data_IF_187110564542
#
_entry.id   IF_187110564542
#
_cell.length_a   1.000
_cell.length_b   1.000
_cell.length_c   1.000
_cell.angle_alpha   90.00
_cell.angle_beta   90.00
_cell.angle_gamma   90.00
#
_symmetry.space_group_name_H-M   'P 1'
#
loop_
_entity.id
_entity.type
_entity.pdbx_description
1 polymer ?
#
# COMPACT_ATOMS: atom_id res chain seq x y z
N UNK A 1 -21.61 20.59 7.29
CA UNK A 1 -21.86 19.62 8.89
C UNK A 1 -20.06 19.18 8.92
N UNK A 2 -19.31 19.26 10.11
CA UNK A 2 -18.05 19.35 10.64
C UNK A 2 -17.84 17.68 10.62
N UNK A 3 -17.22 16.87 9.85
CA UNK A 3 -16.77 15.74 10.00
C UNK A 3 -15.74 15.38 10.99
N UNK A 4 -16.14 14.92 11.93
CA UNK A 4 -15.23 14.48 13.74
C UNK A 4 -14.96 13.32 13.30
N UNK A 5 -13.58 12.61 13.41
CA UNK A 5 -13.08 11.62 13.44
C UNK A 5 -12.39 11.12 15.06
N UNK A 6 -12.72 9.84 15.47
CA UNK A 6 -11.62 9.25 16.37
C UNK A 6 -10.15 8.94 16.22
N UNK A 7 -9.58 8.86 14.69
CA UNK A 7 -8.98 8.92 14.62
C UNK A 7 -8.38 9.38 12.96
N UNK A 8 -7.27 9.94 12.74
CA UNK A 8 -7.12 10.42 11.31
C UNK A 8 -5.66 10.17 10.94
N UNK A 9 -5.45 9.13 10.22
CA UNK A 9 -3.94 8.67 9.61
C UNK A 9 -3.63 9.42 8.46
N UNK A 10 -2.22 9.75 8.58
CA UNK A 10 -1.52 10.36 7.40
C UNK A 10 -0.54 8.87 6.70
N UNK A 11 -0.59 8.75 5.83
CA UNK A 11 -0.34 7.77 5.39
C UNK A 11 -0.60 6.47 4.98
N UNK A 12 -0.93 5.97 4.16
CA UNK A 12 -1.29 4.45 3.49
C UNK A 12 -0.63 3.26 3.49
N UNK A 13 0.86 3.50 3.97
CA UNK A 13 1.70 2.53 3.96
C UNK A 13 1.69 1.66 5.21
N UNK A 14 2.18 0.68 4.99
CA UNK A 14 1.66 -1.08 6.11
C UNK A 14 1.79 -0.41 7.46
N UNK A 15 2.22 0.67 8.23
CA UNK A 15 1.96 1.09 9.27
C UNK A 15 0.44 1.56 9.50
N UNK A 16 0.06 2.87 8.65
CA UNK A 16 -0.89 3.36 8.67
C UNK A 16 -2.13 2.50 8.51
N UNK A 17 -2.02 1.38 7.45
CA UNK A 17 -3.24 0.17 6.86
C UNK A 17 -3.08 -0.24 8.46
N UNK A 18 -1.96 -0.76 9.14
CA UNK A 18 -2.58 -1.48 9.94
C UNK A 18 -3.21 -0.99 11.25
N UNK A 19 -2.71 0.39 11.54
CA UNK A 19 -3.24 1.10 12.95
C UNK A 19 -4.76 1.27 12.39
N UNK A 20 -5.21 2.15 11.28
CA UNK A 20 -6.30 2.41 10.58
C UNK A 20 -7.60 0.97 10.80
N UNK A 21 -7.15 0.29 10.85
CA UNK A 21 -8.02 -1.22 10.55
C UNK A 21 -8.24 -1.73 12.02
N UNK A 22 -6.85 -1.56 12.96
CA UNK A 22 -7.30 -1.91 14.09
C UNK A 22 -7.66 -0.76 14.83
N UNK A 23 -8.30 0.23 14.54
CA UNK A 23 -8.78 1.31 15.22
C UNK A 23 -10.59 1.05 14.99
N UNK A 24 -10.58 0.86 13.88
CA UNK A 24 -11.56 0.45 13.22
C UNK A 24 -12.26 -0.86 13.96
N UNK A 25 -11.66 -1.31 13.63
CA UNK A 25 -12.05 -2.96 14.88
C UNK A 25 -12.51 -2.75 16.06
N UNK A 26 -12.06 -1.69 16.67
CA UNK A 26 -12.39 -1.32 18.05
C UNK A 26 -13.50 -0.28 17.92
N UNK A 27 -14.10 0.06 16.73
CA UNK A 27 -15.30 0.41 16.82
C UNK A 27 -14.81 1.91 16.64
N UNK A 28 -13.90 2.39 16.43
CA UNK A 28 -13.38 3.67 16.35
C UNK A 28 -13.62 4.43 14.84
N UNK A 29 -14.43 5.36 14.32
CA UNK A 29 -14.54 5.79 13.32
C UNK A 29 -13.21 6.87 12.63
N UNK A 30 -12.74 5.95 11.68
CA UNK A 30 -11.19 6.20 11.11
C UNK A 30 -11.28 6.78 9.64
N UNK A 31 -10.44 7.71 9.65
CA UNK A 31 -9.86 7.85 7.91
C UNK A 31 -8.33 7.79 7.82
N UNK A 32 -8.05 7.02 6.73
CA UNK A 32 -6.67 7.20 6.59
C UNK A 32 -6.72 8.28 5.44
N UNK A 33 -5.46 8.73 5.11
CA UNK A 33 -5.24 9.63 3.96
C UNK A 33 -3.90 9.37 3.37
N UNK A 34 -3.98 9.22 1.97
CA UNK A 34 -2.78 8.68 1.11
C UNK A 34 -3.06 9.18 0.32
N UNK A 35 -1.43 9.93 -0.32
CA UNK A 35 -1.70 11.07 -1.19
C UNK A 35 -0.74 10.11 -2.92
N UNK A 36 -0.55 9.19 -2.52
CA UNK A 36 0.36 8.39 -3.80
C UNK A 36 -0.03 7.25 -4.41
N UNK A 37 -0.62 6.32 -3.49
CA UNK A 37 -0.89 4.82 -3.58
C UNK A 37 -0.72 4.14 -2.36
N UNK A 38 -2.12 3.24 -2.08
CA UNK A 38 -1.97 1.98 -1.09
C UNK A 38 -1.09 1.39 -0.91
N UNK A 39 -0.39 1.10 0.23
CA UNK A 39 0.78 0.29 0.47
C UNK A 39 1.82 1.08 0.69
N UNK A 40 1.84 2.25 0.17
CA UNK A 40 3.04 3.43 0.27
C UNK A 40 4.32 3.12 -0.26
N UNK A 41 5.55 3.18 0.15
CA UNK A 41 6.51 2.64 -0.56
C UNK A 41 6.77 0.95 -0.58
N UNK A 42 6.47 0.26 0.73
CA UNK A 42 6.83 -1.13 0.20
C UNK A 42 5.62 -1.42 -0.65
N UNK A 43 4.28 -1.65 -0.93
CA UNK A 43 3.93 -1.85 -1.71
C UNK A 43 4.43 -1.76 -3.26
N UNK A 44 5.21 -0.10 -3.32
CA UNK A 44 5.02 0.77 -4.97
C UNK A 44 6.49 0.64 -5.16
N UNK A 45 7.48 1.13 -4.46
CA UNK A 45 8.99 0.86 -4.34
C UNK A 45 10.00 -0.28 -4.12
N UNK A 46 9.35 -0.64 -2.78
CA UNK A 46 10.88 -1.59 -1.96
C UNK A 46 10.03 -2.96 -2.11
N UNK A 47 9.60 -3.63 -0.73
CA UNK A 47 9.35 -4.47 -0.68
C UNK A 47 8.60 -5.84 -1.71
N UNK A 48 7.50 -5.35 -2.05
CA UNK A 48 6.75 -5.70 -3.16
C UNK A 48 7.62 -5.85 -3.99
N UNK A 49 7.98 -5.15 -5.48
CA UNK A 49 8.81 -5.29 -6.42
C UNK A 49 10.29 -6.02 -6.33
N UNK A 50 10.80 -5.59 -5.59
CA UNK A 50 12.07 -6.28 -4.75
C UNK A 50 12.09 -7.86 -4.99
N UNK A 51 10.72 -8.24 -4.27
CA UNK A 51 10.61 -10.04 -3.88
C UNK A 51 10.26 -10.54 -5.23
N UNK A 52 9.28 -9.92 -6.15
CA UNK A 52 8.92 -10.23 -7.42
C UNK A 52 10.33 -10.63 -8.04
N UNK A 53 10.60 -9.62 -7.96
CA UNK A 53 12.50 -9.74 -9.06
C UNK A 53 13.43 -10.63 -8.15
N UNK A 54 13.57 -10.90 -6.92
CA UNK A 54 14.30 -12.03 -6.50
C UNK A 54 13.58 -13.03 -7.01
N UNK A 55 12.41 -13.57 -6.75
CA UNK A 55 11.83 -14.84 -7.51
C UNK A 55 11.75 -14.99 -9.15
N UNK A 56 12.09 -14.14 -9.79
CA UNK A 56 12.62 -14.62 -10.99
C UNK A 56 13.93 -15.02 -10.92
N UNK A 57 14.55 -14.68 -10.59
CA UNK A 57 15.66 -14.47 -10.35
C UNK A 57 16.11 -15.61 -10.00
N UNK A 58 15.66 -15.97 -9.09
CA UNK A 58 15.50 -17.62 -7.88
C UNK A 58 15.25 -18.30 -9.47
N UNK A 59 14.17 -17.96 -9.64
CA UNK A 59 13.33 -19.40 -10.67
C UNK A 59 14.27 -20.08 -11.54
N UNK A 60 15.16 -18.80 -12.67
CA UNK A 60 15.71 -18.88 -13.35
C UNK A 60 17.21 -19.47 -12.69
N UNK A 61 18.05 -19.13 -11.96
CA UNK A 61 18.94 -19.95 -10.93
C UNK A 61 18.85 -21.46 -10.81
N UNK A 62 17.37 -21.28 -10.64
CA UNK A 62 16.70 -22.97 -10.38
C UNK A 62 17.19 -24.12 -11.34
N UNK A 63 17.18 -23.36 -12.25
CA UNK A 63 17.24 -24.10 -13.68
C UNK A 63 18.28 -25.17 -13.70
N UNK A 64 19.42 -24.41 -13.40
CA UNK A 64 20.86 -25.19 -13.50
C UNK A 64 20.86 -26.33 -12.77
N UNK A 65 20.27 -26.24 -11.56
CA UNK A 65 19.98 -27.37 -10.34
C UNK A 65 18.88 -28.66 -11.18
N UNK A 66 18.58 -28.40 -11.59
CA UNK A 66 17.09 -29.31 -12.33
C UNK A 66 17.84 -30.46 -13.49
N UNK A 67 19.28 -30.41 -14.11
CA UNK A 67 20.16 -31.27 -14.43
C UNK A 67 20.48 -32.17 -13.82
N UNK A 68 20.75 -31.76 -12.19
CA UNK A 68 21.61 -32.90 -11.15
C UNK A 68 20.16 -33.30 -10.19
N UNK A 69 18.86 -33.07 -10.91
CA UNK A 69 17.75 -34.21 -10.60
C UNK A 69 17.53 -35.08 -11.73
N UNK A 70 18.18 -34.95 -12.76
CA UNK A 70 17.83 -35.80 -13.91
C UNK A 70 16.44 -34.93 -14.96
N UNK A 71 16.32 -33.89 -14.49
CA UNK A 71 15.08 -33.42 -15.13
C UNK A 71 16.03 -32.00 -16.24
N UNK A 72 15.56 -32.25 -17.81
CA UNK A 72 15.72 -31.92 -19.09
C UNK A 72 15.49 -30.61 -19.07
N UNK A 73 15.94 -29.84 -18.91
CA UNK A 73 15.09 -28.18 -19.57
C UNK A 73 16.28 -28.08 -20.57
N UNK A 74 15.07 -27.09 -21.68
CA UNK A 74 15.43 -26.62 -22.93
C UNK A 74 16.53 -25.50 -22.60
N UNK A 75 16.95 -24.64 -23.62
CA UNK A 75 17.38 -23.57 -23.41
C UNK A 75 16.76 -22.54 -22.58
N UNK A 76 17.34 -22.10 -22.00
CA UNK A 76 16.25 -20.99 -20.90
C UNK A 76 16.74 -19.68 -21.42
N UNK A 77 16.04 -18.75 -21.38
CA UNK A 77 16.41 -17.11 -21.72
C UNK A 77 15.02 -16.35 -21.19
N UNK A 78 15.96 -14.89 -20.22
CA UNK A 78 14.84 -14.25 -19.53
C UNK A 78 14.62 -13.19 -20.83
N UNK A 79 13.29 -12.76 -20.43
CA UNK A 79 12.89 -11.59 -21.12
C UNK A 79 12.27 -10.74 -20.39
N UNK A 80 13.23 -9.87 -19.98
CA UNK A 80 13.22 -9.27 -19.12
C UNK A 80 11.88 -8.05 -19.02
N UNK A 81 11.41 -7.80 -19.88
CA UNK A 81 9.92 -7.33 -20.28
C UNK A 81 8.93 -7.87 -19.95
N UNK A 82 9.05 -9.00 -20.24
CA UNK A 82 8.20 -9.85 -19.54
C UNK A 82 7.79 -9.92 -18.09
N UNK A 83 9.05 -10.07 -17.36
CA UNK A 83 9.84 -10.19 -16.09
C UNK A 83 9.40 -8.38 -15.27
N UNK A 84 9.43 -7.57 -16.04
CA UNK A 84 8.82 -5.86 -15.39
C UNK A 84 7.14 -6.39 -15.51
N UNK A 85 6.41 -6.16 -16.69
CA UNK A 85 5.29 -6.24 -16.53
C UNK A 85 4.43 -7.53 -15.12
N UNK A 86 5.08 -8.72 -15.48
CA UNK A 86 4.97 -9.08 -14.30
C UNK A 86 5.18 -8.92 -12.36
N UNK A 87 6.03 -7.96 -12.51
CA UNK A 87 6.51 -7.21 -11.28
C UNK A 87 5.27 -6.19 -11.14
N UNK A 88 4.85 -5.34 -12.53
CA UNK A 88 4.00 -4.56 -12.08
C UNK A 88 2.57 -4.91 -11.80
N UNK A 89 2.45 -5.96 -12.27
CA UNK A 89 0.79 -6.80 -12.34
C UNK A 89 0.75 -6.87 -10.97
N UNK A 90 1.81 -7.98 -9.86
CA UNK A 90 1.94 -8.15 -8.81
C UNK A 90 1.85 -6.48 -7.63
N UNK A 91 2.58 -5.84 -8.13
CA UNK A 91 2.16 -4.59 -7.46
C UNK A 91 1.12 -4.29 -7.32
N UNK A 92 0.46 -4.07 -8.42
CA UNK A 92 -0.83 -3.42 -8.55
C UNK A 92 -2.08 -4.30 -7.76
N UNK A 93 -1.46 -5.49 -7.95
CA UNK A 93 -2.75 -6.51 -7.30
C UNK A 93 -2.89 -6.22 -5.84
N UNK A 94 -1.26 -6.10 -5.29
CA UNK A 94 -1.00 -5.74 -3.63
C UNK A 94 -1.70 -4.81 -3.53
N UNK A 95 -1.56 -3.09 -3.94
CA UNK A 95 -2.27 -2.09 -4.13
C UNK A 95 -4.13 -2.20 -3.95
N UNK A 96 -4.46 -2.73 -5.32
CA UNK A 96 -5.71 -2.97 -4.81
C UNK A 96 -6.48 -3.94 -3.64
N UNK A 97 -5.19 -4.64 -2.68
CA UNK A 97 -5.39 -5.40 -1.64
C UNK A 97 -5.30 -4.89 -0.80
N UNK A 98 -4.63 -3.63 -0.55
CA UNK A 98 -4.51 -2.98 0.56
C UNK A 98 -5.81 -1.95 0.92
N UNK A 99 -6.31 -1.57 -0.20
CA UNK A 99 -7.49 -1.01 -0.59
C UNK A 99 -8.69 -0.94 -0.06
N UNK A 100 -8.57 -2.53 -0.72
CA UNK A 100 -10.30 -3.67 -0.50
C UNK A 100 -9.97 -3.58 1.24
N UNK A 101 -8.73 -3.95 1.78
CA UNK A 101 -8.69 -4.55 3.01
C UNK A 101 -9.11 -3.07 4.24
N UNK A 102 -8.46 -2.20 3.65
CA UNK A 102 -9.11 -0.39 4.36
C UNK A 102 -10.63 -0.85 4.70
N UNK A 103 -11.11 -0.81 3.18
CA UNK A 103 -12.50 -0.40 3.16
C UNK A 103 -13.56 -1.62 3.71
N UNK A 104 -12.73 -3.55 3.65
CA UNK A 104 -13.77 -4.15 4.37
C UNK A 104 -13.80 -4.03 6.03
N UNK A 105 -12.95 -2.98 5.98
CA UNK A 105 -13.12 -2.93 7.49
C UNK A 105 -13.53 -1.68 8.21
N UNK A 106 -14.27 -0.93 7.01
CA UNK A 106 -15.09 0.23 7.73
C UNK A 106 -14.18 1.63 7.78
N UNK A 107 -13.07 1.67 7.20
CA UNK A 107 -12.17 2.56 7.52
C UNK A 107 -12.49 3.81 6.18
N UNK A 108 -12.95 4.73 7.14
CA UNK A 108 -13.26 6.12 5.27
C UNK A 108 -11.60 6.26 5.01
N UNK A 109 -11.60 5.95 3.64
CA UNK A 109 -10.77 6.12 2.86
C UNK A 109 -10.12 7.30 1.51
N UNK A 110 -9.47 8.09 1.62
CA UNK A 110 -9.36 9.24 1.09
C UNK A 110 -7.31 9.17 -0.22
N UNK A 111 -8.11 9.80 -1.50
CA UNK A 111 -6.40 9.45 -1.55
C UNK A 111 -6.57 11.52 -1.91
N UNK A 112 -5.59 11.79 -1.49
CA UNK A 112 -4.79 13.23 -1.11
C UNK A 112 -3.83 13.29 -0.17
N UNK A 113 -3.69 14.66 0.27
CA UNK A 113 -2.79 15.40 1.22
C UNK A 113 -3.34 15.75 2.13
N UNK A 114 -2.59 15.58 3.58
CA UNK A 114 -3.04 15.63 4.91
C UNK A 114 -1.75 16.55 5.59
N UNK A 115 -2.52 17.63 5.79
CA UNK A 115 -1.40 18.66 6.61
C UNK A 115 -1.95 18.64 8.09
N UNK A 116 -1.24 18.85 9.29
CA UNK A 116 -1.38 18.84 10.61
C UNK A 116 -1.48 20.22 11.09
N UNK A 117 -2.62 20.83 11.32
CA UNK A 117 -3.40 22.11 11.53
C UNK A 117 -3.23 22.38 13.20
N UNK A 118 -3.54 21.39 13.62
CA UNK A 118 -2.92 21.58 15.38
C UNK A 118 -3.02 20.04 15.62
N UNK A 119 -3.81 19.36 17.20
CA UNK A 119 -3.19 18.53 17.64
C UNK A 119 -4.72 17.63 17.55
N UNK A 120 -6.14 18.43 17.04
CA UNK A 120 -7.23 18.07 16.31
C UNK A 120 -7.89 18.23 15.39
N UNK A 121 -6.84 19.25 14.33
CA UNK A 121 -6.89 19.15 13.24
C UNK A 121 -6.33 19.17 12.14
N UNK A 122 -7.03 18.44 10.81
CA UNK A 122 -6.51 18.16 9.73
C UNK A 122 -6.94 18.61 8.25
N UNK A 123 -6.18 19.50 7.70
CA UNK A 123 -6.15 20.01 6.34
C UNK A 123 -5.84 18.78 5.32
N UNK A 124 -7.31 18.58 5.01
CA UNK A 124 -7.34 17.10 3.69
C UNK A 124 -7.14 18.38 2.19
N UNK A 125 -6.66 17.67 1.37
CA UNK A 125 -6.45 18.25 -0.23
C UNK A 125 -6.66 17.43 -0.90
N UNK A 126 -7.74 17.59 -1.62
CA UNK A 126 -7.74 16.13 -2.64
C UNK A 126 -7.05 16.61 -4.24
N UNK A 127 -7.16 15.56 -5.01
CA UNK A 127 -6.26 15.77 -6.45
C UNK A 127 -6.28 17.04 -6.91
N UNK A 128 -8.08 17.10 -7.31
CA UNK A 128 -8.03 18.87 -7.51
C UNK A 128 -7.84 19.76 -6.73
N UNK A 129 -7.16 20.30 -5.76
CA UNK A 129 -6.87 20.86 -4.55
C UNK A 129 -8.06 21.55 -3.97
N UNK A 130 -9.14 20.81 -4.07
CA UNK A 130 -9.92 21.27 -3.20
C UNK A 130 -9.30 20.88 -1.87
N UNK A 131 -10.04 22.03 -1.10
CA UNK A 131 -9.48 21.77 0.55
C UNK A 131 -10.47 21.75 1.65
N UNK A 132 -10.46 20.86 2.42
CA UNK A 132 -11.45 20.72 3.83
C UNK A 132 -10.58 20.30 4.70
N UNK A 133 -11.38 20.92 6.16
CA UNK A 133 -10.95 21.11 7.30
C UNK A 133 -11.49 19.95 8.11
N UNK A 134 -10.61 18.96 8.72
CA UNK A 134 -11.32 17.81 9.20
C UNK A 134 -11.03 17.88 10.87
N UNK A 135 -11.87 17.39 12.03
CA UNK A 135 -11.43 17.18 13.04
C UNK A 135 -11.55 15.84 13.20
N UNK A 136 -10.60 15.79 14.30
CA UNK A 136 -10.33 13.96 15.25
C UNK A 136 -9.91 14.04 16.55
N UNK A 137 -9.93 13.04 17.21
CA UNK A 137 -9.54 13.48 18.57
C UNK A 137 -8.28 12.80 18.96
N UNK A 138 -7.71 11.96 17.58
CA UNK A 138 -5.88 11.84 17.37
C UNK A 138 -5.77 11.76 16.30
N UNK A 139 -4.25 12.12 15.80
CA UNK A 139 -3.66 12.08 14.55
C UNK A 139 -2.55 11.08 14.74
N UNK A 140 -2.26 10.34 13.70
CA UNK A 140 -1.25 9.02 13.59
C UNK A 140 -0.64 9.21 12.49
N UNK A 141 0.85 9.70 12.22
CA UNK A 141 1.32 9.80 11.28
C UNK A 141 2.22 8.93 11.17
N UNK A 142 2.40 8.59 9.65
CA UNK A 142 2.82 6.81 9.01
C UNK A 142 3.35 7.34 7.59
N UNK A 143 3.53 8.25 7.39
CA UNK A 143 4.14 8.35 5.84
C UNK A 143 5.97 7.75 5.74
#
# INVERSE_FOLDING_TARGET
MDETYDLIVIGGGPAGISAARLAAAKGKRTLILEKEGWGGTCTHRGCIPTKALLTCSKSYSDLKKFKRLGIRTGEAAIDFGAVKKHQQQIVRVAALGAEKTLADAGVDIRIGEGEILSASEVRYTDAGGAAQTLKTSHILIAW
#
